data_IF_389159122295
#
_entry.id   IF_389159122295
#
_cell.length_a   1.000
_cell.length_b   1.000
_cell.length_c   1.000
_cell.angle_alpha   90.00
_cell.angle_beta   90.00
_cell.angle_gamma   90.00
#
_symmetry.space_group_name_H-M   'P 1'
#
loop_
_entity.id
_entity.type
_entity.pdbx_description
1 polymer ?
#
# COMPACT_ATOMS: atom_id res chain seq x y z
N UNK A 1 -28.32 -20.40 -20.82
CA UNK A 1 -28.41 -20.26 -19.77
C UNK A 1 -27.41 -19.89 -19.33
N UNK A 2 -27.48 -19.86 -19.20
CA UNK A 2 -26.61 -19.52 -18.50
C UNK A 2 -25.90 -18.92 -17.28
N UNK A 3 -25.38 -18.91 -17.57
CA UNK A 3 -24.84 -18.23 -16.65
C UNK A 3 -24.19 -17.93 -16.18
N UNK A 4 -23.90 -17.78 -16.06
CA UNK A 4 -23.18 -17.44 -15.72
C UNK A 4 -23.00 -16.61 -14.57
N UNK A 5 -22.96 -16.58 -14.57
CA UNK A 5 -22.79 -16.03 -14.02
C UNK A 5 -21.90 -15.34 -13.51
N UNK A 6 -21.72 -15.51 -13.19
CA UNK A 6 -20.44 -15.49 -12.51
C UNK A 6 -19.67 -15.22 -11.73
N UNK A 7 -19.26 -14.50 -11.89
CA UNK A 7 -18.59 -13.80 -11.51
C UNK A 7 -18.68 -13.03 -10.14
N UNK A 8 -19.77 -13.20 -9.93
CA UNK A 8 -19.98 -12.27 -8.40
C UNK A 8 -19.27 -12.69 -7.12
N UNK A 9 -18.44 -14.22 -7.45
CA UNK A 9 -17.54 -14.59 -6.10
C UNK A 9 -16.69 -13.57 -5.80
N UNK A 10 -16.46 -12.56 -6.48
CA UNK A 10 -15.01 -12.05 -6.16
C UNK A 10 -15.24 -11.30 -4.71
N UNK A 11 -16.73 -10.28 -4.62
CA UNK A 11 -16.73 -10.14 -2.98
C UNK A 11 -16.93 -10.60 -2.31
N UNK A 12 -17.46 -11.70 -2.40
CA UNK A 12 -17.21 -12.58 -1.33
C UNK A 12 -15.68 -13.38 -0.91
N UNK A 13 -14.98 -13.56 -1.76
CA UNK A 13 -13.63 -13.57 -1.13
C UNK A 13 -12.81 -12.65 -0.49
N UNK A 14 -13.37 -11.55 -0.77
CA UNK A 14 -12.76 -10.21 -0.28
C UNK A 14 -13.47 -10.47 1.26
N UNK A 15 -14.58 -11.04 1.49
CA UNK A 15 -14.81 -10.57 3.25
C UNK A 15 -14.88 -12.17 3.82
N UNK A 16 -13.57 -12.96 3.37
CA UNK A 16 -13.06 -14.55 4.34
C UNK A 16 -12.43 -13.65 5.45
N UNK A 17 -12.82 -13.66 6.40
CA UNK A 17 -12.20 -13.59 7.52
C UNK A 17 -10.77 -14.22 7.73
N UNK A 18 -10.45 -15.39 7.56
CA UNK A 18 -9.19 -16.31 7.97
C UNK A 18 -8.65 -15.62 7.07
N UNK A 19 -8.77 -15.16 5.33
CA UNK A 19 -7.79 -14.41 4.76
C UNK A 19 -7.41 -13.18 5.31
N UNK A 20 -8.38 -12.62 5.62
CA UNK A 20 -7.67 -11.40 6.35
C UNK A 20 -7.14 -11.17 7.25
N UNK A 21 -7.29 -11.96 8.26
CA UNK A 21 -6.11 -11.93 9.39
C UNK A 21 -4.59 -12.55 8.71
N UNK A 22 -4.47 -13.32 8.23
CA UNK A 22 -3.45 -13.77 7.22
C UNK A 22 -2.85 -12.36 6.88
N UNK A 23 -3.44 -12.00 5.68
CA UNK A 23 -3.13 -10.53 5.32
C UNK A 23 -2.41 -9.61 6.11
N UNK A 24 -3.28 -9.24 7.35
CA UNK A 24 -2.82 -8.26 8.67
C UNK A 24 -1.47 -8.57 9.04
N UNK A 25 -1.47 -10.67 9.43
CA UNK A 25 -0.28 -10.61 9.73
C UNK A 25 1.19 -11.00 8.96
N UNK A 26 0.65 -10.73 7.03
CA UNK A 26 1.87 -10.90 6.63
C UNK A 26 2.23 -9.17 6.46
N UNK A 27 1.15 -8.62 6.47
CA UNK A 27 1.39 -6.56 6.16
C UNK A 27 2.38 -6.40 7.45
N UNK A 28 2.13 -6.38 8.91
CA UNK A 28 3.20 -6.62 9.97
C UNK A 28 4.64 -7.31 9.98
N UNK A 29 4.16 -8.54 9.63
CA UNK A 29 6.07 -9.02 9.14
C UNK A 29 6.70 -8.36 8.07
N UNK A 30 5.82 -7.39 7.11
CA UNK A 30 6.49 -7.04 5.55
C UNK A 30 7.21 -6.17 6.69
N UNK A 31 6.39 -5.03 7.46
CA UNK A 31 6.92 -3.98 7.50
C UNK A 31 8.62 -3.68 7.87
N UNK A 32 8.84 -4.35 8.66
CA UNK A 32 10.43 -4.35 9.62
C UNK A 32 11.53 -4.99 8.11
N UNK A 33 10.67 -5.21 6.91
CA UNK A 33 11.38 -5.86 6.57
C UNK A 33 11.87 -5.56 4.85
N UNK A 34 10.77 -4.41 4.02
CA UNK A 34 10.79 -3.49 3.42
C UNK A 34 11.98 -2.96 2.96
N UNK A 35 12.90 -2.66 3.40
CA UNK A 35 13.97 -2.47 3.23
C UNK A 35 15.25 -3.17 2.93
N UNK A 36 14.70 -4.73 3.21
CA UNK A 36 15.39 -5.80 2.93
C UNK A 36 15.25 -6.32 1.43
N UNK A 37 13.74 -5.71 0.93
CA UNK A 37 13.36 -6.00 -0.57
C UNK A 37 14.24 -5.01 -1.37
N UNK A 38 14.71 -6.12 -2.64
CA UNK A 38 15.81 -5.77 -3.75
C UNK A 38 14.75 -5.58 -4.71
N UNK A 39 14.14 -4.20 -4.44
CA UNK A 39 13.26 -3.94 -5.24
C UNK A 39 13.93 -2.20 -6.37
N UNK A 40 12.93 -1.68 -6.89
CA UNK A 40 13.28 0.10 -7.76
C UNK A 40 12.49 0.67 -6.41
N UNK A 41 13.59 1.96 -5.82
CA UNK A 41 12.58 2.81 -5.30
C UNK A 41 11.20 3.27 -5.60
N UNK A 42 10.83 2.78 -7.01
CA UNK A 42 9.07 3.10 -7.45
C UNK A 42 8.61 2.12 -6.68
N UNK A 43 9.16 0.65 -6.68
CA UNK A 43 8.44 -0.51 -6.20
C UNK A 43 8.37 -0.40 -4.80
N UNK A 44 9.86 0.09 -3.86
CA UNK A 44 9.68 0.03 -2.55
C UNK A 44 8.61 1.28 -2.00
N UNK A 45 8.65 2.56 -2.69
CA UNK A 45 7.41 3.49 -2.68
C UNK A 45 6.17 2.65 -2.25
N UNK A 46 6.06 1.99 -3.66
CA UNK A 46 4.30 1.21 -3.48
C UNK A 46 4.05 0.18 -2.71
N UNK A 47 5.27 -0.12 -2.20
CA UNK A 47 4.86 -1.31 -0.99
C UNK A 47 4.40 -0.67 0.41
N UNK A 48 5.31 0.42 0.70
CA UNK A 48 4.99 1.54 1.54
C UNK A 48 3.79 2.30 1.63
N UNK A 49 3.37 2.26 0.60
CA UNK A 49 2.15 3.26 0.09
C UNK A 49 1.23 2.03 0.92
N UNK A 50 1.03 0.45 -0.08
CA UNK A 50 0.36 -0.36 0.45
C UNK A 50 0.21 -0.62 2.26
N UNK A 51 1.13 -0.47 2.65
CA UNK A 51 1.60 -0.93 3.99
C UNK A 51 0.82 0.47 4.89
N UNK A 52 0.77 1.48 4.24
CA UNK A 52 0.40 2.73 4.90
C UNK A 52 -1.10 3.21 4.52
N UNK A 53 -1.52 2.53 3.78
CA UNK A 53 -3.28 2.81 3.35
C UNK A 53 -4.01 1.18 4.19
N UNK A 54 -3.32 0.22 4.46
CA UNK A 54 -3.46 -1.07 5.01
C UNK A 54 -3.60 -1.10 6.46
N UNK A 55 -2.80 -0.29 7.02
CA UNK A 55 -2.36 -0.48 7.94
C UNK A 55 -2.87 1.44 8.89
N UNK A 56 -3.08 2.38 8.56
CA UNK A 56 -2.77 3.44 8.75
C UNK A 56 -1.79 3.96 9.96
N UNK A 57 -0.51 3.09 10.01
CA UNK A 57 0.56 3.72 10.70
C UNK A 57 1.29 5.05 10.43
N UNK A 58 0.78 5.87 11.02
CA UNK A 58 1.95 7.15 10.36
C UNK A 58 3.86 7.24 10.43
N UNK A 59 3.65 6.29 11.10
CA UNK A 59 5.35 6.04 11.51
C UNK A 59 5.78 5.55 9.30
N UNK A 60 5.23 5.20 8.94
CA UNK A 60 5.56 5.01 7.59
C UNK A 60 5.53 5.72 6.65
N UNK A 61 5.29 7.16 6.83
CA UNK A 61 5.36 8.53 6.01
C UNK A 61 6.97 8.78 5.62
N UNK A 62 7.63 8.61 7.13
CA UNK A 62 9.14 9.18 6.72
C UNK A 62 9.60 8.06 5.37
N UNK A 63 9.55 6.93 5.99
CA UNK A 63 10.58 6.22 4.44
C UNK A 63 9.70 5.56 3.83
N UNK A 64 8.54 6.17 2.90
CA UNK A 64 7.86 6.07 2.03
C UNK A 64 8.54 7.48 1.32
N UNK A 65 8.42 8.75 2.38
CA UNK A 65 9.20 9.49 1.64
C UNK A 65 10.61 9.68 1.02
N UNK A 66 11.41 9.10 2.10
CA UNK A 66 12.49 8.24 1.59
C UNK A 66 12.54 7.92 0.02
N UNK A 67 12.09 6.35 0.13
CA UNK A 67 11.21 5.94 -1.55
C UNK A 67 10.87 6.71 -2.60
N UNK A 68 10.27 7.66 -2.57
CA UNK A 68 9.96 8.99 -3.13
C UNK A 68 10.81 9.52 -4.06
N UNK A 69 11.64 10.22 -3.08
CA UNK A 69 13.01 10.93 -3.43
C UNK A 69 13.86 10.34 -4.11
N UNK A 70 14.48 8.84 -3.80
CA UNK A 70 14.70 8.03 -4.87
C UNK A 70 14.43 8.20 -6.12
N UNK A 71 13.63 8.20 -6.47
CA UNK A 71 12.47 8.04 -8.03
C UNK A 71 13.14 8.62 -8.44
N UNK A 72 14.38 8.31 -9.41
CA UNK A 72 15.05 8.86 -10.90
C UNK A 72 13.96 9.48 -11.51
N UNK A 73 12.75 9.08 -12.18
CA UNK A 73 11.66 9.55 -12.76
C UNK A 73 10.70 10.75 -12.77
N UNK A 74 11.29 11.47 -12.81
CA UNK A 74 10.88 12.94 -12.25
C UNK A 74 9.18 12.97 -11.99
N UNK A 75 8.63 12.65 -13.62
CA UNK A 75 7.21 12.59 -13.55
C UNK A 75 6.75 11.58 -12.38
N UNK A 76 7.39 10.33 -12.16
CA UNK A 76 6.88 9.57 -11.49
C UNK A 76 7.25 9.74 -9.84
N UNK A 77 8.48 10.34 -9.95
CA UNK A 77 8.62 11.35 -8.49
C UNK A 77 7.62 11.93 -7.91
N UNK A 78 7.38 12.87 -8.81
CA UNK A 78 6.30 14.19 -8.68
C UNK A 78 4.53 13.22 -8.14
N UNK A 79 4.44 12.41 -8.73
CA UNK A 79 3.11 11.69 -8.23
C UNK A 79 3.51 11.39 -7.21
N UNK A 80 4.83 10.26 -6.71
CA UNK A 80 4.63 9.88 -5.16
C UNK A 80 4.68 11.21 -4.09
N UNK A 81 5.10 12.03 -4.32
CA UNK A 81 5.22 12.99 -3.92
C UNK A 81 4.30 13.45 -3.32
N UNK A 82 3.38 13.93 -4.33
CA UNK A 82 1.75 13.80 -4.72
C UNK A 82 1.07 12.90 -3.82
N UNK A 83 1.33 11.85 -3.88
CA UNK A 83 0.55 10.84 -3.16
C UNK A 83 1.16 10.73 -1.27
N UNK A 84 2.26 11.20 -1.15
CA UNK A 84 1.94 11.37 0.29
C UNK A 84 1.62 12.62 0.90
N UNK A 85 1.75 13.67 -0.04
CA UNK A 85 0.79 14.86 0.87
C UNK A 85 -0.64 14.66 0.98
N UNK A 86 -1.44 13.47 0.25
CA UNK A 86 -2.60 13.33 -0.03
C UNK A 86 -2.61 12.68 1.58
N UNK A 87 -1.87 11.53 1.56
CA UNK A 87 -1.35 10.52 3.05
C UNK A 87 -1.43 11.67 4.21
N UNK A 88 -0.45 12.24 4.35
CA UNK A 88 -0.39 13.04 5.50
C UNK A 88 -1.84 14.18 5.49
N UNK A 89 -2.36 14.63 4.80
CA UNK A 89 -3.31 14.94 4.49
C UNK A 89 -4.52 14.28 5.27
N UNK A 90 -4.95 13.32 4.46
CA UNK A 90 -5.50 12.22 5.22
C UNK A 90 -5.43 12.00 6.78
N UNK A 91 -4.07 11.64 7.46
CA UNK A 91 -4.58 11.37 8.35
C UNK A 91 -4.41 12.81 9.12
N UNK A 92 -3.97 13.76 8.92
CA UNK A 92 -4.09 15.37 9.86
C UNK A 92 -5.76 15.90 9.82
N UNK A 93 -6.60 15.65 8.56
CA UNK A 93 -7.80 15.70 8.60
C UNK A 93 -8.84 14.41 8.07
N UNK A 94 -8.83 13.35 9.27
CA UNK A 94 -9.36 12.28 8.88
C UNK A 94 -10.88 12.20 8.86
N UNK A 95 -11.34 11.28 7.82
CA UNK A 95 -13.16 11.76 7.50
C UNK A 95 -13.66 10.59 7.92
#
# INVERSE_FOLDING_TARGET
MPTPTVSAPAPAIAADPALDTIKQTALNELRPLVDKLDVSPEEKFDTYLLLLRSTDDKTLIAPAHDAAIAIVDEARRAQALLDIIKEIDYFSNPR
#
